data_IF_647016377105
#
_entry.id   IF_647016377105
#
_cell.length_a   1.000
_cell.length_b   1.000
_cell.length_c   1.000
_cell.angle_alpha   90.00
_cell.angle_beta   90.00
_cell.angle_gamma   90.00
#
_symmetry.space_group_name_H-M   'P 1'
#
loop_
_entity.id
_entity.type
_entity.pdbx_description
1 polymer ?
#
# COMPACT_ATOMS: atom_id res chain seq x y z
N UNK A 1 -1.42 45.49 46.03
CA UNK A 1 -2.42 45.47 46.87
C UNK A 1 -2.48 44.10 46.70
N UNK A 2 -2.88 43.19 47.68
CA UNK A 2 -3.42 42.11 48.42
C UNK A 2 -3.60 41.22 47.00
N UNK A 3 -3.08 39.89 46.91
CA UNK A 3 -2.87 38.62 48.32
C UNK A 3 -4.01 37.67 48.01
N UNK A 4 -3.43 36.33 48.68
CA UNK A 4 -4.61 35.24 49.36
C UNK A 4 -5.22 34.45 48.60
N UNK A 5 -4.79 33.10 48.38
CA UNK A 5 -4.30 32.46 49.05
C UNK A 5 -3.97 30.89 48.28
N UNK A 6 -2.71 30.14 48.61
CA UNK A 6 -2.65 28.64 48.22
C UNK A 6 -3.17 27.65 49.01
N UNK A 7 -3.88 26.35 48.68
CA UNK A 7 -3.95 25.55 49.43
C UNK A 7 -3.44 23.74 48.60
N UNK A 8 -2.40 23.47 48.55
CA UNK A 8 -1.97 22.01 48.87
C UNK A 8 -2.66 21.27 49.96
N UNK A 9 -3.22 19.99 49.29
CA UNK A 9 -2.87 18.51 49.85
C UNK A 9 -3.43 17.76 49.10
N UNK A 10 -2.52 16.53 49.08
CA UNK A 10 -1.95 15.11 49.11
C UNK A 10 -3.57 14.39 49.54
N UNK A 11 -3.78 13.09 48.87
CA UNK A 11 -4.44 12.01 49.36
C UNK A 11 -3.71 10.81 48.40
N UNK A 12 -3.16 9.98 48.63
CA UNK A 12 -2.84 8.74 48.07
C UNK A 12 -3.52 7.66 48.96
N UNK A 13 -4.38 6.45 48.06
CA UNK A 13 -4.30 5.00 48.89
C UNK A 13 -4.65 4.28 47.46
N UNK A 14 -4.02 3.11 48.31
CA UNK A 14 -3.85 1.66 47.26
C UNK A 14 -5.02 1.35 46.93
N UNK A 15 -5.36 0.67 45.75
CA UNK A 15 -6.47 -0.71 45.61
C UNK A 15 -5.42 -1.98 45.28
N UNK A 16 -5.72 -2.86 46.05
CA UNK A 16 -4.82 -4.42 46.06
C UNK A 16 -5.11 -5.18 44.65
N UNK A 17 -3.96 -5.75 44.14
CA UNK A 17 -4.18 -6.80 43.62
C UNK A 17 -4.99 -8.35 44.07
N UNK A 18 -5.85 -8.58 43.44
CA UNK A 18 -6.58 -10.27 43.53
C UNK A 18 -5.85 -11.08 42.60
N UNK A 19 -4.94 -11.81 43.12
CA UNK A 19 -4.69 -13.58 42.93
C UNK A 19 -5.42 -14.49 42.72
N UNK A 20 -6.10 -14.48 41.29
CA UNK A 20 -6.85 -15.98 41.24
C UNK A 20 -5.93 -17.18 41.32
N UNK A 21 -6.22 -18.52 41.96
CA UNK A 21 -5.62 -19.51 41.93
C UNK A 21 -5.90 -20.42 40.78
N UNK A 22 -4.60 -20.96 40.06
CA UNK A 22 -4.16 -22.01 39.30
C UNK A 22 -5.16 -23.28 39.58
N UNK A 23 -6.04 -23.62 38.44
CA UNK A 23 -6.67 -25.11 38.81
C UNK A 23 -5.76 -26.11 37.60
N UNK A 24 -5.26 -26.94 38.23
CA UNK A 24 -4.77 -28.35 37.51
C UNK A 24 -5.72 -29.14 36.59
N UNK A 25 -5.23 -29.30 35.30
CA UNK A 25 -6.15 -30.41 35.15
C UNK A 25 -5.70 -31.37 34.45
N UNK A 26 -6.12 -32.65 35.18
CA UNK A 26 -5.05 -34.20 34.98
C UNK A 26 -5.66 -34.80 33.49
N UNK A 27 -4.94 -35.63 32.93
CA UNK A 27 -4.88 -36.32 32.21
C UNK A 27 -6.22 -37.26 31.80
N UNK A 28 -7.06 -37.52 31.01
CA UNK A 28 -7.58 -38.70 30.72
C UNK A 28 -6.97 -39.16 29.94
N UNK A 29 -6.82 -40.13 29.82
CA UNK A 29 -6.38 -41.05 28.27
C UNK A 29 -7.60 -42.09 28.05
N UNK A 30 -8.01 -41.96 26.60
CA UNK A 30 -9.15 -43.29 26.26
C UNK A 30 -9.93 -43.69 24.98
N UNK A 31 -8.93 -44.53 24.97
CA UNK A 31 -9.39 -45.57 23.41
C UNK A 31 -10.11 -45.36 22.58
N UNK A 32 -9.89 -45.85 20.99
CA UNK A 32 -10.14 -46.42 20.09
C UNK A 32 -10.45 -47.21 20.21
N UNK A 33 -12.12 -47.15 19.08
CA UNK A 33 -12.64 -48.50 18.88
C UNK A 33 -13.11 -48.62 17.32
N UNK A 34 -12.71 -49.62 17.00
CA UNK A 34 -12.80 -49.61 15.05
C UNK A 34 -13.62 -50.57 15.21
N UNK A 35 -15.00 -50.92 14.18
CA UNK A 35 -15.91 -51.99 14.24
C UNK A 35 -16.26 -51.45 12.46
N UNK A 36 -15.98 -52.05 11.42
CA UNK A 36 -16.43 -53.69 11.64
C UNK A 36 -17.35 -53.63 9.80
N UNK A 37 -16.50 -54.36 8.81
CA UNK A 37 -17.55 -53.99 7.44
C UNK A 37 -18.19 -54.91 7.30
N UNK A 38 -19.51 -54.57 6.93
CA UNK A 38 -20.45 -55.84 6.33
C UNK A 38 -20.86 -55.36 4.83
N UNK A 39 -20.36 -56.14 3.90
CA UNK A 39 -21.09 -55.73 2.39
C UNK A 39 -22.23 -56.57 2.42
N UNK A 40 -23.31 -56.22 1.82
CA UNK A 40 -23.96 -56.97 1.11
C UNK A 40 -24.41 -56.48 -0.12
N UNK A 41 -24.42 -56.62 -1.27
CA UNK A 41 -24.84 -57.27 -2.69
C UNK A 41 -26.19 -57.92 -2.46
N UNK A 42 -26.45 -56.51 -3.62
CA UNK A 42 -27.81 -57.31 -4.89
C UNK A 42 -28.44 -56.26 -5.75
N UNK A 43 -28.43 -56.20 -6.90
CA UNK A 43 -29.56 -55.87 -7.85
C UNK A 43 -29.96 -54.19 -7.79
N UNK A 44 -29.49 -53.66 -9.25
CA UNK A 44 -30.48 -53.36 -10.33
C UNK A 44 -31.79 -52.21 -10.12
N UNK A 45 -31.59 -51.37 -10.88
CA UNK A 45 -32.86 -50.46 -11.94
C UNK A 45 -33.54 -49.32 -11.33
N UNK A 46 -33.06 -48.35 -11.31
CA UNK A 46 -34.11 -47.08 -11.94
C UNK A 46 -33.20 -45.75 -12.02
N UNK A 47 -33.56 -45.67 -13.34
CA UNK A 47 -33.51 -44.31 -13.91
C UNK A 47 -33.15 -42.87 -12.90
N UNK A 48 -31.44 -42.61 -13.15
CA UNK A 48 -31.34 -41.24 -12.97
C UNK A 48 -30.91 -40.27 -13.74
N UNK A 49 -31.79 -39.00 -14.07
CA UNK A 49 -31.78 -38.19 -14.59
C UNK A 49 -30.67 -37.26 -14.34
N UNK A 50 -29.57 -37.57 -15.43
CA UNK A 50 -28.52 -36.45 -15.78
C UNK A 50 -28.69 -34.98 -15.56
N UNK A 51 -28.73 -34.36 -14.59
CA UNK A 51 -29.13 -32.92 -14.70
C UNK A 51 -27.82 -32.18 -15.41
N UNK A 52 -27.53 -31.85 -16.22
CA UNK A 52 -26.25 -31.18 -17.30
C UNK A 52 -26.88 -29.76 -16.58
N UNK A 53 -26.07 -28.99 -15.80
CA UNK A 53 -26.33 -28.28 -15.44
C UNK A 53 -24.69 -27.79 -16.63
N UNK A 54 -25.11 -27.23 -17.08
CA UNK A 54 -24.19 -26.19 -18.20
C UNK A 54 -24.45 -24.63 -18.20
N UNK A 55 -23.93 -24.38 -17.68
CA UNK A 55 -23.43 -22.98 -16.96
C UNK A 55 -22.63 -22.18 -18.03
N UNK A 56 -21.81 -22.93 -19.01
CA UNK A 56 -21.13 -22.49 -20.19
C UNK A 56 -21.91 -21.15 -21.06
N UNK A 57 -21.91 -19.08 -20.46
CA UNK A 57 -22.24 -18.41 -21.69
C UNK A 57 -21.03 -18.98 -22.65
N UNK A 58 -21.70 -18.65 -23.84
CA UNK A 58 -20.79 -18.63 -24.84
C UNK A 58 -19.64 -17.63 -24.56
N UNK A 59 -18.50 -18.56 -24.78
CA UNK A 59 -17.31 -17.59 -24.92
C UNK A 59 -17.15 -16.36 -25.55
N UNK A 60 -17.64 -15.20 -25.27
CA UNK A 60 -16.87 -14.28 -26.41
C UNK A 60 -15.27 -14.14 -26.32
N UNK A 61 -14.58 -14.85 -26.65
CA UNK A 61 -13.11 -14.83 -27.07
C UNK A 61 -12.80 -16.04 -27.39
N UNK A 62 -12.51 -15.60 -29.03
CA UNK A 62 -11.85 -16.70 -29.29
C UNK A 62 -10.42 -16.06 -29.23
N UNK A 63 -9.60 -16.40 -28.18
CA UNK A 63 -7.90 -15.44 -27.85
C UNK A 63 -7.49 -16.08 -28.99
N UNK A 64 -6.66 -15.44 -30.29
CA UNK A 64 -6.01 -16.37 -30.81
C UNK A 64 -4.84 -16.32 -30.39
N UNK A 65 -4.31 -17.88 -30.71
CA UNK A 65 -3.11 -18.44 -30.42
C UNK A 65 -1.61 -17.32 -31.35
N UNK A 66 -1.24 -16.36 -30.05
CA UNK A 66 0.17 -15.81 -30.65
C UNK A 66 0.74 -16.63 -29.95
N UNK A 67 2.29 -16.58 -31.03
CA UNK A 67 3.53 -17.40 -30.90
C UNK A 67 3.90 -16.58 -29.01
N UNK A 68 4.84 -17.47 -28.76
CA UNK A 68 5.50 -16.97 -27.68
C UNK A 68 6.58 -16.12 -27.73
N UNK A 69 6.51 -15.38 -28.90
CA UNK A 69 7.76 -14.15 -28.66
C UNK A 69 7.52 -13.78 -26.75
N UNK A 70 8.57 -13.29 -26.46
CA UNK A 70 8.96 -12.64 -25.10
C UNK A 70 8.12 -11.34 -25.55
N UNK A 71 6.71 -11.06 -24.69
CA UNK A 71 6.16 -9.53 -25.01
C UNK A 71 6.99 -8.68 -24.05
N UNK A 72 7.43 -7.60 -24.88
CA UNK A 72 7.99 -6.97 -24.36
C UNK A 72 7.40 -5.97 -23.34
N UNK A 73 7.26 -4.77 -22.58
CA UNK A 73 7.01 -4.42 -21.39
C UNK A 73 6.43 -2.98 -22.07
N UNK A 74 5.00 -2.92 -21.75
CA UNK A 74 4.76 -1.39 -22.43
C UNK A 74 5.65 0.32 -22.28
N UNK A 75 6.21 0.26 -23.01
CA UNK A 75 6.89 1.87 -22.77
C UNK A 75 6.71 2.66 -21.57
N UNK A 76 5.51 2.70 -21.06
CA UNK A 76 5.64 3.57 -19.67
C UNK A 76 5.77 2.86 -18.47
N UNK A 77 5.90 1.49 -18.94
CA UNK A 77 6.57 0.46 -17.85
C UNK A 77 7.97 0.57 -17.36
N UNK A 78 8.44 0.64 -18.67
CA UNK A 78 10.07 0.62 -18.66
C UNK A 78 10.62 2.08 -18.78
N UNK A 79 9.71 3.03 -18.66
CA UNK A 79 10.42 4.59 -18.48
C UNK A 79 10.51 4.45 -17.24
N UNK A 80 9.04 3.82 -16.10
CA UNK A 80 9.22 4.06 -14.64
C UNK A 80 10.25 2.96 -14.19
N UNK A 81 10.87 1.90 -14.38
CA UNK A 81 11.17 1.15 -14.36
C UNK A 81 12.86 1.59 -14.49
N UNK A 82 13.38 2.21 -15.43
CA UNK A 82 14.60 2.79 -15.55
C UNK A 82 14.50 4.07 -14.65
N UNK A 83 13.77 4.96 -14.70
CA UNK A 83 14.09 5.86 -13.83
C UNK A 83 14.47 5.86 -12.15
N UNK A 84 13.20 4.64 -11.74
CA UNK A 84 13.37 4.12 -10.33
C UNK A 84 15.32 3.59 -10.48
N UNK A 85 15.50 2.43 -11.45
CA UNK A 85 16.34 1.94 -11.11
C UNK A 85 17.60 2.91 -11.55
N UNK A 86 17.42 3.57 -12.02
CA UNK A 86 19.17 4.23 -13.08
C UNK A 86 19.15 5.58 -12.56
N UNK A 87 18.34 6.26 -12.61
CA UNK A 87 18.30 8.05 -12.32
C UNK A 87 18.49 8.45 -11.39
N UNK A 88 20.19 8.82 -11.03
CA UNK A 88 20.33 9.59 -9.94
C UNK A 88 19.57 11.11 -9.79
N UNK A 89 19.06 11.63 -8.67
CA UNK A 89 18.28 13.16 -8.25
C UNK A 89 19.93 13.57 -7.81
N UNK A 90 20.15 15.11 -8.76
CA UNK A 90 20.97 15.88 -8.57
C UNK A 90 20.32 17.23 -8.51
N UNK A 91 19.23 17.42 -7.69
CA UNK A 91 19.03 18.46 -7.32
C UNK A 91 18.55 19.13 -6.04
N UNK A 92 19.58 20.39 -5.75
CA UNK A 92 19.67 20.42 -3.94
C UNK A 92 18.37 20.75 -3.71
N UNK A 93 17.46 21.43 -4.17
CA UNK A 93 15.97 22.07 -4.08
C UNK A 93 15.08 20.97 -4.14
N UNK A 94 15.26 20.01 -4.64
CA UNK A 94 14.28 18.49 -4.53
C UNK A 94 14.29 18.11 -3.37
N UNK A 95 15.80 18.08 -2.75
CA UNK A 95 15.91 17.37 -1.65
C UNK A 95 15.72 18.07 -0.41
N UNK A 96 15.71 19.50 -0.53
CA UNK A 96 15.91 20.32 0.59
C UNK A 96 13.86 20.75 0.96
N UNK A 97 13.52 20.23 -0.33
CA UNK A 97 12.09 20.50 -0.20
C UNK A 97 11.36 19.20 0.33
N UNK A 98 11.90 18.13 -0.30
CA UNK A 98 11.75 16.77 0.06
C UNK A 98 11.76 16.90 1.97
N UNK A 99 12.60 17.40 2.24
CA UNK A 99 13.07 17.75 3.38
C UNK A 99 11.56 18.15 4.35
N UNK A 100 11.37 19.61 3.66
CA UNK A 100 9.99 19.69 4.59
C UNK A 100 8.70 19.11 4.52
N UNK A 101 9.00 18.31 3.22
CA UNK A 101 7.90 17.74 2.97
C UNK A 101 7.31 16.09 4.15
N UNK A 102 8.77 16.18 4.40
CA UNK A 102 8.97 14.64 5.45
C UNK A 102 8.37 14.94 7.01
N UNK A 103 8.86 16.69 7.50
CA UNK A 103 8.40 16.93 8.15
C UNK A 103 6.97 17.70 8.21
N UNK A 104 6.45 17.51 7.69
CA UNK A 104 4.95 18.61 6.62
C UNK A 104 4.11 17.47 7.36
N UNK A 105 4.39 16.05 6.52
CA UNK A 105 3.73 14.81 6.11
C UNK A 105 3.45 14.45 7.58
N UNK A 106 4.59 14.05 8.46
CA UNK A 106 4.96 13.18 9.69
C UNK A 106 4.29 14.25 10.83
N UNK A 107 4.40 16.03 10.88
CA UNK A 107 3.41 16.66 11.30
C UNK A 107 1.83 16.49 11.31
N UNK A 108 1.26 16.24 10.14
CA UNK A 108 0.00 15.99 9.80
C UNK A 108 -0.72 14.71 10.47
N UNK A 109 0.24 13.70 10.64
CA UNK A 109 0.13 12.10 10.42
C UNK A 109 -0.13 12.20 12.06
N UNK A 110 0.74 12.91 12.84
CA UNK A 110 0.58 12.97 14.52
C UNK A 110 -0.92 14.08 14.89
N UNK A 111 -1.18 15.19 14.09
CA UNK A 111 -2.28 15.57 14.49
C UNK A 111 -3.59 14.23 14.29
N UNK A 112 -3.37 13.65 13.33
CA UNK A 112 -4.65 12.92 12.77
C UNK A 112 -4.97 11.65 13.93
N UNK A 113 -3.66 11.69 14.60
CA UNK A 113 -4.15 10.63 16.15
C UNK A 113 -4.77 11.40 16.92
N UNK A 114 -4.93 12.41 17.19
CA UNK A 114 -6.17 12.97 18.00
C UNK A 114 -7.56 12.63 17.51
N UNK A 115 -8.02 12.19 16.28
CA UNK A 115 -8.87 11.75 15.86
C UNK A 115 -9.72 10.70 16.38
N UNK A 116 -10.57 10.06 16.48
CA UNK A 116 -10.73 8.69 16.94
C UNK A 116 -11.09 8.53 15.65
N UNK A 117 -11.97 8.64 15.19
CA UNK A 117 -12.07 8.53 13.68
C UNK A 117 -11.16 7.68 12.48
N UNK A 118 -9.91 8.30 12.81
CA UNK A 118 -8.59 7.48 12.38
C UNK A 118 -7.95 6.62 12.88
N UNK A 119 -7.78 6.51 14.54
CA UNK A 119 -6.88 5.81 15.73
C UNK A 119 -7.54 4.25 15.56
N UNK A 120 -8.93 4.58 15.29
CA UNK A 120 -9.77 3.18 15.07
C UNK A 120 -9.74 2.58 14.17
N UNK A 121 -8.68 2.72 12.64
CA UNK A 121 -8.71 1.68 11.71
C UNK A 121 -6.82 1.53 11.54
N UNK A 122 -6.49 2.28 13.21
CA UNK A 122 -4.81 2.21 13.29
C UNK A 122 -4.62 0.53 14.03
N UNK A 123 -3.38 0.10 14.13
CA UNK A 123 -3.07 -1.05 14.74
C UNK A 123 -2.65 -2.55 13.95
N UNK A 124 -2.29 -3.44 14.92
CA UNK A 124 -2.37 -4.62 13.92
C UNK A 124 -4.09 -5.38 13.95
N UNK A 125 -4.38 -6.11 12.48
CA UNK A 125 -5.64 -6.66 12.33
C UNK A 125 -6.19 -7.27 13.63
N UNK A 126 -4.92 -7.91 14.00
CA UNK A 126 -5.20 -8.51 15.47
C UNK A 126 -4.60 -8.15 16.41
N UNK A 127 -5.46 -7.90 17.31
CA UNK A 127 -4.92 -7.16 18.59
C UNK A 127 -3.76 -8.27 19.24
N UNK A 128 -2.51 -8.10 19.52
CA UNK A 128 -1.78 -9.14 20.55
C UNK A 128 -0.67 -9.41 19.54
N UNK A 129 -1.20 -8.99 18.23
CA UNK A 129 -0.13 -9.72 17.22
C UNK A 129 1.58 -9.43 17.59
N UNK A 130 2.41 -10.22 17.38
CA UNK A 130 3.74 -9.92 17.25
C UNK A 130 4.30 -10.07 16.14
N UNK A 131 5.49 -8.88 15.89
CA UNK A 131 6.14 -8.93 14.52
C UNK A 131 7.45 -8.66 15.15
N UNK A 132 8.44 -9.63 14.74
CA UNK A 132 9.59 -9.56 14.84
C UNK A 132 10.32 -8.06 14.12
N UNK A 133 10.85 -7.54 14.65
CA UNK A 133 11.42 -6.39 13.67
C UNK A 133 10.84 -5.59 12.73
N UNK A 134 9.40 -5.77 13.16
CA UNK A 134 8.32 -4.54 13.04
C UNK A 134 8.42 -3.45 12.51
N UNK A 135 7.88 -2.72 11.43
CA UNK A 135 7.76 -1.50 11.20
C UNK A 135 7.07 -0.64 12.24
N UNK A 136 7.93 0.16 13.10
CA UNK A 136 6.94 1.19 13.98
C UNK A 136 5.89 2.62 13.60
N UNK A 137 5.19 2.09 13.62
CA UNK A 137 3.67 3.63 13.45
C UNK A 137 4.23 5.20 14.32
N UNK A 138 4.74 6.18 13.98
CA UNK A 138 4.80 7.18 14.33
C UNK A 138 3.88 7.60 15.46
N UNK A 139 4.16 8.17 16.85
CA UNK A 139 3.00 8.43 17.58
C UNK A 139 2.46 7.31 18.19
N UNK A 140 2.95 5.93 17.86
CA UNK A 140 1.92 4.90 18.63
C UNK A 140 2.94 3.94 19.27
N UNK A 141 2.75 2.76 19.96
CA UNK A 141 3.46 1.84 20.58
C UNK A 141 3.02 0.73 19.65
N UNK A 142 2.31 0.92 18.09
CA UNK A 142 2.32 -0.28 16.96
C UNK A 142 3.38 -1.01 16.62
N UNK A 143 3.78 -2.09 16.76
CA UNK A 143 4.92 -2.98 15.72
C UNK A 143 4.44 -3.47 14.90
N UNK A 144 4.65 -3.73 13.66
CA UNK A 144 3.31 -4.04 12.55
C UNK A 144 4.61 -4.95 11.77
N UNK A 145 3.81 -5.64 10.58
CA UNK A 145 4.77 -5.91 9.21
C UNK A 145 4.69 -4.84 8.41
N UNK A 146 5.40 -4.91 7.00
CA UNK A 146 5.32 -3.45 6.43
C UNK A 146 4.54 -3.43 5.94
N UNK A 147 3.62 -4.34 5.59
CA UNK A 147 2.27 -4.27 4.64
C UNK A 147 1.17 -3.56 5.37
N UNK A 148 1.12 -3.65 6.44
CA UNK A 148 0.33 -3.07 7.50
C UNK A 148 0.45 -1.83 8.20
N UNK A 149 1.80 -1.89 8.37
CA UNK A 149 2.85 -0.34 8.84
C UNK A 149 2.46 0.65 7.73
N UNK A 150 2.48 0.34 6.44
CA UNK A 150 2.54 1.10 5.09
C UNK A 150 0.93 2.02 5.29
N UNK A 151 -0.09 0.98 5.61
CA UNK A 151 -1.71 1.46 5.83
C UNK A 151 -1.83 2.25 6.74
N UNK A 152 -1.23 2.16 8.32
CA UNK A 152 -1.06 2.83 9.35
C UNK A 152 -0.62 4.31 8.86
N UNK A 153 0.80 4.32 8.50
CA UNK A 153 1.29 5.61 8.36
C UNK A 153 0.50 6.27 7.50
N UNK A 154 0.29 5.74 6.21
CA UNK A 154 -0.87 6.07 5.12
C UNK A 154 -2.05 7.05 5.27
N UNK A 155 -2.38 6.39 6.05
CA UNK A 155 -3.80 6.82 6.62
C UNK A 155 -3.61 7.88 7.40
N UNK A 156 -2.65 7.48 8.10
CA UNK A 156 -2.75 8.86 9.30
C UNK A 156 -2.26 10.43 8.69
N UNK A 157 -1.01 10.16 7.80
CA UNK A 157 -0.74 11.41 7.06
C UNK A 157 -1.78 12.11 6.22
N UNK A 158 -2.25 10.98 5.55
CA UNK A 158 -3.75 12.10 5.02
C UNK A 158 -4.43 12.28 5.68
N UNK A 159 -5.15 11.93 6.53
CA UNK A 159 -6.48 12.04 7.14
C UNK A 159 -7.22 13.40 7.46
N UNK A 160 -6.67 13.99 7.85
CA UNK A 160 -6.90 15.67 7.80
C UNK A 160 -6.95 16.58 6.21
N UNK A 161 -6.16 15.99 5.42
CA UNK A 161 -6.22 16.71 4.13
C UNK A 161 -5.26 18.08 4.46
N UNK A 162 -4.41 18.12 5.30
CA UNK A 162 -3.44 19.07 5.39
C UNK A 162 -1.93 18.66 4.85
N UNK A 163 -1.86 17.24 4.32
CA UNK A 163 -0.15 17.53 3.44
C UNK A 163 -0.35 17.73 2.52
N UNK A 164 1.05 17.76 1.87
CA UNK A 164 1.02 18.56 0.37
C UNK A 164 0.27 17.92 -0.16
N UNK A 165 -0.11 19.00 -1.67
CA UNK A 165 -0.91 18.82 -2.94
C UNK A 165 -0.25 19.12 -4.16
N UNK A 166 -0.39 18.37 -4.97
CA UNK A 166 0.00 18.25 -6.55
C UNK A 166 -1.17 18.75 -7.42
N UNK A 167 -1.35 19.51 -8.06
CA UNK A 167 -3.07 19.99 -8.70
C UNK A 167 -2.64 20.19 -10.28
N UNK A 168 -2.93 19.29 -10.92
CA UNK A 168 -2.82 18.70 -12.62
C UNK A 168 -4.34 18.60 -13.27
N UNK A 169 -4.07 17.91 -14.31
CA UNK A 169 -5.10 17.09 -14.99
C UNK A 169 -5.74 15.70 -13.68
N UNK A 170 -4.77 15.21 -13.28
CA UNK A 170 -5.57 14.74 -12.25
C UNK A 170 -4.97 15.50 -10.98
N UNK A 171 -5.54 15.70 -10.08
CA UNK A 171 -5.31 15.99 -8.34
C UNK A 171 -4.43 14.80 -7.41
N UNK A 172 -3.47 14.83 -6.66
CA UNK A 172 -3.21 13.91 -5.85
C UNK A 172 -2.44 14.46 -4.66
N UNK A 173 -2.39 13.61 -3.55
CA UNK A 173 -1.10 14.01 -2.41
C UNK A 173 0.28 13.18 -2.41
N UNK A 174 1.07 13.41 -3.44
CA UNK A 174 2.43 12.62 -3.45
C UNK A 174 3.44 12.38 -2.11
N UNK A 175 3.01 12.96 -1.36
CA UNK A 175 3.27 13.07 -0.11
C UNK A 175 2.51 11.49 0.60
N UNK A 176 1.68 11.14 0.44
CA UNK A 176 0.84 10.07 0.72
C UNK A 176 1.69 8.35 0.88
N UNK A 177 2.37 8.52 -0.48
CA UNK A 177 3.60 7.61 -1.03
C UNK A 177 4.82 7.36 0.22
N UNK A 178 4.72 8.29 1.26
CA UNK A 178 6.04 8.08 2.78
C UNK A 178 5.13 7.00 3.56
N UNK A 179 4.09 6.92 3.23
CA UNK A 179 3.54 5.70 4.21
C UNK A 179 4.33 4.26 3.58
N UNK A 180 4.00 4.27 2.83
CA UNK A 180 4.89 2.66 2.04
C UNK A 180 6.37 2.62 2.25
N UNK A 181 7.08 4.00 1.79
CA UNK A 181 8.64 4.11 1.84
C UNK A 181 9.13 4.01 3.22
N UNK A 182 8.27 4.79 3.99
CA UNK A 182 9.11 4.47 5.60
C UNK A 182 8.14 3.53 6.37
N UNK A 183 7.57 2.47 6.32
CA UNK A 183 7.59 1.24 6.52
C UNK A 183 8.40 -0.15 6.16
N UNK A 184 8.74 0.31 4.52
CA UNK A 184 9.83 -0.96 4.14
C UNK A 184 11.23 -0.03 4.44
N UNK A 185 11.63 1.12 4.77
CA UNK A 185 13.05 1.21 5.00
C UNK A 185 13.06 1.13 6.74
N UNK A 186 12.08 1.28 7.60
CA UNK A 186 12.12 1.03 9.29
C UNK A 186 12.41 -0.64 9.06
N UNK A 187 11.69 -1.10 8.85
CA UNK A 187 11.54 -2.75 8.62
C UNK A 187 12.70 -3.52 8.06
N UNK A 188 13.32 -2.75 6.97
CA UNK A 188 14.66 -3.23 6.67
C UNK A 188 15.36 -2.70 7.29
N UNK A 189 15.92 -1.93 7.95
CA UNK A 189 16.61 -1.19 8.75
C UNK A 189 16.63 -1.94 10.29
N UNK A 190 15.88 -2.32 10.72
CA UNK A 190 15.16 -3.42 11.73
C UNK A 190 15.98 -4.87 11.69
N UNK A 191 15.33 -5.08 10.59
CA UNK A 191 15.90 -6.49 10.27
C UNK A 191 17.31 -6.88 10.05
N UNK A 192 17.83 -5.72 9.20
CA UNK A 192 19.42 -5.86 9.07
C UNK A 192 19.97 -5.25 10.25
N UNK A 193 19.85 -4.73 11.29
CA UNK A 193 20.15 -4.52 12.52
C UNK A 193 20.46 -5.41 13.19
N UNK A 194 19.45 -6.58 13.47
CA UNK A 194 19.04 -7.38 14.00
C UNK A 194 19.70 -8.88 13.32
N UNK A 195 20.59 -8.33 12.22
CA UNK A 195 22.23 -9.66 11.85
C UNK A 195 20.88 -10.34 10.18
N UNK A 196 19.84 -9.73 9.90
CA UNK A 196 19.33 -10.07 8.56
C UNK A 196 20.43 -9.59 7.37
N UNK A 197 19.39 -9.46 6.29
CA UNK A 197 19.89 -9.27 4.82
C UNK A 197 19.55 -9.04 4.29
N UNK A 198 18.27 -8.37 4.56
CA UNK A 198 17.31 -7.89 3.15
C UNK A 198 17.61 -6.74 2.54
N UNK A 199 17.41 -6.67 0.98
CA UNK A 199 17.91 -5.68 0.37
C UNK A 199 19.48 -5.56 0.35
N UNK A 200 20.18 -6.84 0.88
CA UNK A 200 21.67 -6.64 0.29
C UNK A 200 22.61 -6.33 1.69
N UNK A 201 21.16 -6.11 2.43
CA UNK A 201 21.94 -5.52 4.19
C UNK A 201 21.76 -4.32 4.32
N UNK A 202 21.24 -3.37 3.09
CA UNK A 202 21.38 -1.91 3.39
C UNK A 202 20.88 -1.55 4.37
N UNK A 203 21.59 -0.65 4.92
CA UNK A 203 20.74 0.23 6.01
C UNK A 203 20.46 1.80 5.51
N UNK A 204 19.29 2.24 5.40
CA UNK A 204 18.51 3.36 5.43
C UNK A 204 18.59 4.54 5.86
N UNK A 205 19.27 5.80 5.11
CA UNK A 205 19.62 7.05 5.87
C UNK A 205 18.53 7.98 5.54
N UNK A 206 17.70 8.85 6.03
CA UNK A 206 17.59 10.30 5.81
C UNK A 206 17.25 10.42 4.75
N UNK A 207 18.04 10.20 3.74
CA UNK A 207 18.64 10.83 2.92
C UNK A 207 18.11 9.96 1.72
N UNK A 208 18.06 8.50 1.72
CA UNK A 208 17.55 8.06 1.17
C UNK A 208 16.13 7.95 0.87
N UNK A 209 15.31 8.19 1.77
CA UNK A 209 14.20 8.50 2.31
C UNK A 209 14.02 9.35 1.48
N UNK A 210 14.48 10.45 1.73
CA UNK A 210 14.26 11.68 0.78
C UNK A 210 14.12 11.37 -0.75
N UNK A 211 15.29 11.02 -0.90
CA UNK A 211 15.66 10.14 -2.66
C UNK A 211 14.25 9.70 -3.23
N UNK A 212 13.64 8.50 -2.61
CA UNK A 212 12.50 7.69 -2.28
C UNK A 212 11.68 8.45 -2.53
N UNK A 213 11.48 9.75 -1.77
CA UNK A 213 10.00 10.48 -1.98
C UNK A 213 10.12 11.51 -2.77
N UNK A 214 11.09 11.97 -3.69
CA UNK A 214 11.48 12.73 -4.70
C UNK A 214 10.96 11.67 -5.81
N UNK A 215 11.46 10.44 -6.30
CA UNK A 215 10.83 9.30 -7.21
C UNK A 215 9.65 8.90 -7.04
N UNK A 216 8.83 8.97 -5.93
CA UNK A 216 7.43 8.73 -5.91
C UNK A 216 7.10 9.63 -6.27
N UNK A 217 6.86 11.32 -5.71
CA UNK A 217 6.54 12.45 -6.36
C UNK A 217 6.34 12.54 -7.66
N UNK A 218 7.57 11.95 -8.65
CA UNK A 218 7.87 12.36 -9.83
C UNK A 218 7.10 11.23 -10.50
N UNK A 219 6.85 10.33 -10.36
CA UNK A 219 6.30 9.19 -11.36
C UNK A 219 4.72 9.19 -10.91
N UNK A 220 4.16 9.92 -10.02
CA UNK A 220 2.79 10.29 -9.51
C UNK A 220 2.44 11.67 -10.28
N UNK A 221 3.45 12.66 -10.20
CA UNK A 221 3.04 13.82 -10.95
C UNK A 221 3.44 14.00 -11.92
N UNK A 222 3.95 13.66 -12.41
CA UNK A 222 4.45 13.45 -14.45
C UNK A 222 3.10 12.87 -15.03
N UNK A 223 2.37 11.24 -13.99
CA UNK A 223 1.68 10.40 -14.66
C UNK A 223 0.34 11.42 -14.68
N UNK A 224 -0.11 12.23 -13.87
CA UNK A 224 -0.95 13.45 -13.25
C UNK A 224 -1.20 14.45 -13.96
N UNK A 225 0.17 14.61 -15.15
CA UNK A 225 0.31 16.34 -15.45
C UNK A 225 -1.34 16.07 -16.58
N UNK A 226 -1.00 15.16 -17.14
CA UNK A 226 -1.87 15.04 -18.51
C UNK A 226 -3.02 13.96 -18.94
N UNK A 227 -2.83 12.41 -17.78
CA UNK A 227 -3.93 11.83 -17.32
C UNK A 227 -5.07 11.99 -16.23
N UNK A 228 -5.93 12.09 -16.54
CA UNK A 228 -7.20 12.27 -15.88
C UNK A 228 -8.17 10.82 -15.33
N UNK A 229 -7.62 10.58 -14.52
CA UNK A 229 -8.42 9.19 -13.71
C UNK A 229 -9.95 9.50 -13.11
N UNK A 230 -10.11 10.61 -12.81
CA UNK A 230 -11.15 11.10 -12.65
C UNK A 230 -12.11 11.39 -13.86
N UNK A 231 -11.92 11.85 -14.79
CA UNK A 231 -12.71 11.66 -16.18
C UNK A 231 -13.05 9.74 -16.52
N UNK A 232 -12.27 9.16 -15.70
CA UNK A 232 -12.85 7.67 -16.38
C UNK A 232 -13.48 7.08 -15.19
N UNK A 233 -13.83 8.18 -14.26
CA UNK A 233 -14.32 7.48 -13.42
C UNK A 233 -13.11 6.81 -12.00
N UNK A 234 -12.08 6.51 -11.95
CA UNK A 234 -11.10 6.14 -10.96
C UNK A 234 -10.42 6.93 -9.81
N UNK A 235 -10.11 6.03 -8.87
CA UNK A 235 -9.69 7.46 -7.85
C UNK A 235 -7.91 7.61 -8.53
N UNK A 236 -7.46 8.61 -8.05
CA UNK A 236 -6.19 8.73 -8.20
C UNK A 236 -5.33 7.99 -7.37
N UNK A 237 -5.72 7.60 -6.07
CA UNK A 237 -4.89 6.66 -5.28
C UNK A 237 -3.82 5.41 -6.17
N UNK A 238 -4.79 5.11 -7.52
CA UNK A 238 -3.64 4.04 -8.34
C UNK A 238 -2.35 4.98 -8.35
N UNK A 239 -2.15 5.88 -8.87
CA UNK A 239 -1.09 6.47 -8.78
C UNK A 239 -0.40 6.41 -7.93
N UNK A 240 -0.42 6.58 -6.49
CA UNK A 240 -0.14 6.21 -5.20
C UNK A 240 0.22 4.80 -5.50
N UNK A 241 -0.47 3.79 -5.89
CA UNK A 241 -0.32 2.65 -5.45
C UNK A 241 0.90 2.41 -6.27
N UNK A 242 0.97 2.73 -7.68
CA UNK A 242 2.00 2.60 -8.65
C UNK A 242 3.20 3.34 -8.42
N UNK A 243 3.61 4.55 -8.07
CA UNK A 243 4.49 5.38 -7.91
C UNK A 243 5.17 4.40 -6.40
N UNK A 244 4.09 3.99 -4.80
CA UNK A 244 4.80 3.14 -3.90
C UNK A 244 5.47 1.93 -4.45
N UNK A 245 4.66 1.43 -5.70
CA UNK A 245 5.02 0.09 -5.73
C UNK A 245 7.00 0.12 -6.51
N UNK A 246 6.78 1.29 -7.51
CA UNK A 246 8.04 1.59 -8.12
C UNK A 246 9.57 1.47 -7.19
N UNK A 247 8.76 2.22 -6.27
CA UNK A 247 9.95 2.91 -5.48
C UNK A 247 9.98 1.78 -4.42
N UNK A 248 9.72 1.32 -3.29
CA UNK A 248 9.87 0.35 -2.78
C UNK A 248 10.40 -1.25 -3.31
N UNK A 249 9.85 -1.03 -4.36
CA UNK A 249 10.52 -2.32 -5.44
C UNK A 249 12.14 -2.23 -5.39
N UNK A 250 12.24 -0.83 -5.52
CA UNK A 250 13.49 -0.99 -5.51
C UNK A 250 14.92 -0.96 -4.08
N UNK A 251 13.89 -0.01 -3.27
CA UNK A 251 14.08 -0.32 -1.91
C UNK A 251 14.26 -1.65 -1.22
N UNK A 252 13.41 -3.06 -1.66
CA UNK A 252 13.60 -4.18 -1.13
C UNK A 252 15.10 -4.87 -1.90
N UNK A 253 15.55 -4.02 -2.85
CA UNK A 253 16.65 -4.45 -3.57
C UNK A 253 16.70 -5.55 -5.21
N UNK A 254 15.13 -5.25 -5.32
CA UNK A 254 15.18 -5.56 -7.02
C UNK A 254 15.46 -4.97 -8.25
N UNK A 255 15.78 -6.04 -9.27
CA UNK A 255 16.37 -5.55 -10.41
C UNK A 255 15.53 -4.35 -10.90
N UNK A 256 15.63 -3.77 -11.90
CA UNK A 256 15.22 -3.45 -13.30
C UNK A 256 13.65 -3.90 -13.53
N UNK A 257 14.12 -5.11 -14.04
CA UNK A 257 13.19 -5.83 -14.33
C UNK A 257 11.99 -6.52 -13.53
N UNK A 258 12.74 -6.86 -12.42
CA UNK A 258 11.50 -6.78 -11.51
C UNK A 258 10.87 -5.87 -11.33
N UNK A 259 11.11 -4.59 -10.65
CA UNK A 259 10.50 -3.29 -10.78
C UNK A 259 9.44 -3.02 -11.74
N UNK A 260 9.57 -3.34 -12.90
CA UNK A 260 8.37 -3.39 -14.40
C UNK A 260 7.73 -4.58 -13.84
N UNK A 261 8.17 -5.46 -13.58
CA UNK A 261 7.16 -6.87 -13.19
C UNK A 261 6.37 -6.44 -11.99
N UNK A 262 6.72 -5.72 -10.81
CA UNK A 262 5.51 -5.09 -9.61
C UNK A 262 4.99 -4.07 -10.14
N UNK A 263 5.28 -3.32 -11.37
CA UNK A 263 4.67 -1.91 -11.92
C UNK A 263 3.51 -2.56 -12.37
N UNK A 264 3.83 -3.37 -13.24
CA UNK A 264 2.95 -3.85 -14.14
C UNK A 264 1.43 -4.86 -13.17
N UNK A 265 1.88 -5.42 -11.67
CA UNK A 265 0.86 -6.08 -10.78
C UNK A 265 -0.05 -5.00 -10.25
N UNK A 266 0.59 -3.49 -9.82
CA UNK A 266 -0.60 -2.30 -9.97
C UNK A 266 -1.23 -2.05 -10.52
N UNK A 267 -1.05 -2.17 -11.85
CA UNK A 267 -1.93 -1.95 -12.86
C UNK A 267 -3.22 -2.81 -13.50
N UNK A 268 -2.52 -4.27 -13.28
CA UNK A 268 -3.23 -5.20 -13.56
C UNK A 268 -4.62 -5.32 -12.24
N UNK A 269 -3.57 -4.73 -11.49
CA UNK A 269 -4.50 -4.05 -9.94
C UNK A 269 -6.21 -3.70 -9.85
N UNK A 270 -7.05 -4.35 -8.97
CA UNK A 270 -8.29 -3.53 -8.84
C UNK A 270 -8.00 -2.12 -8.41
N UNK A 271 -8.90 -1.41 -9.27
CA UNK A 271 -8.61 0.06 -9.18
C UNK A 271 -9.99 0.64 -8.61
N UNK A 272 -9.70 1.40 -7.06
CA UNK A 272 -11.42 1.94 -6.26
C UNK A 272 -11.77 2.69 -7.27
N UNK A 273 -13.08 3.03 -7.11
CA UNK A 273 -13.76 4.39 -7.85
C UNK A 273 -13.47 5.57 -6.39
N UNK A 274 -14.25 6.33 -7.46
CA UNK A 274 -14.42 7.55 -6.73
C UNK A 274 -15.21 7.84 -5.40
N UNK A 275 -16.62 7.16 -5.52
CA UNK A 275 -17.81 7.36 -4.98
C UNK A 275 -17.99 7.55 -3.94
N UNK A 276 -16.83 7.59 -3.02
CA UNK A 276 -16.76 8.07 -1.62
C UNK A 276 -16.18 9.71 -1.58
N UNK A 277 -15.56 10.46 -2.55
CA UNK A 277 -15.30 11.22 -2.52
C UNK A 277 -16.58 12.43 -3.29
N UNK A 278 -17.50 12.04 -3.43
CA UNK A 278 -18.90 12.57 -4.37
C UNK A 278 -19.83 12.26 -3.31
N UNK A 279 -20.48 13.42 -3.42
CA UNK A 279 -22.44 13.62 -2.83
C UNK A 279 -22.91 12.47 -3.41
N UNK A 280 -23.83 12.25 -2.93
CA UNK A 280 -24.05 11.91 -1.14
C UNK A 280 -23.30 10.95 -0.49
N UNK A 281 -22.46 10.48 -0.98
CA UNK A 281 -21.42 9.16 -0.65
C UNK A 281 -20.31 9.30 0.12
N UNK A 282 -20.06 10.71 0.48
CA UNK A 282 -19.20 11.55 0.77
C UNK A 282 -18.65 10.38 2.01
N UNK A 283 -17.86 10.04 2.38
CA UNK A 283 -17.59 9.36 3.69
C UNK A 283 -15.85 9.24 3.76
N UNK A 284 -15.33 8.72 4.85
CA UNK A 284 -13.61 8.52 5.64
C UNK A 284 -12.78 8.26 4.48
N UNK A 285 -13.59 6.96 3.66
CA UNK A 285 -12.36 6.69 2.94
C UNK A 285 -11.71 7.34 1.79
N UNK A 286 -12.11 8.65 1.88
CA UNK A 286 -11.36 9.54 1.19
C UNK A 286 -9.87 9.81 2.06
N UNK A 287 -10.09 9.52 3.17
CA UNK A 287 -9.38 10.00 3.49
C UNK A 287 -8.03 8.68 4.12
N UNK A 288 -8.42 7.89 4.00
CA UNK A 288 -7.52 5.97 3.73
C UNK A 288 -6.85 5.66 2.71
N UNK A 289 -7.70 6.27 1.33
CA UNK A 289 -7.75 5.28 0.70
C UNK A 289 -6.48 5.68 0.08
N UNK A 290 -5.40 6.43 0.70
CA UNK A 290 -4.14 6.27 0.36
C UNK A 290 -3.49 5.38 0.88
N UNK A 291 -3.26 5.39 1.91
CA UNK A 291 -2.97 4.51 3.33
C UNK A 291 -3.49 2.90 2.66
N UNK A 292 -4.78 2.70 2.05
CA UNK A 292 -4.64 1.11 1.24
C UNK A 292 -4.39 1.17 0.00
N UNK A 293 -3.92 1.83 -0.85
CA UNK A 293 -3.05 2.40 -1.93
C UNK A 293 -1.18 1.73 -1.43
N UNK A 294 -0.85 2.46 -0.89
CA UNK A 294 0.46 2.27 0.08
C UNK A 294 0.72 0.47 0.48
N UNK A 295 -0.03 0.10 1.40
CA UNK A 295 -0.28 -1.24 1.60
C UNK A 295 -0.45 -2.13 0.49
N UNK A 296 -1.33 -1.80 -0.61
CA UNK A 296 -1.00 -2.81 -1.66
C UNK A 296 0.03 -2.96 -2.31
N UNK A 297 0.28 -1.31 -2.75
CA UNK A 297 1.66 -1.39 -3.08
C UNK A 297 2.85 -2.35 -2.82
N UNK A 298 3.62 -2.15 -1.09
CA UNK A 298 4.29 -3.15 -0.62
C UNK A 298 3.84 -4.48 -0.61
N UNK A 299 2.79 -4.90 -0.68
CA UNK A 299 1.98 -6.24 -0.77
C UNK A 299 2.12 -6.84 -2.32
N UNK A 300 2.36 -5.41 -3.47
CA UNK A 300 2.96 -6.15 -4.33
C UNK A 300 4.04 -6.70 -4.87
N UNK A 301 5.01 -5.40 -4.72
CA UNK A 301 6.57 -5.68 -4.30
C UNK A 301 6.80 -7.02 -3.75
N UNK A 302 6.15 -6.99 -2.45
CA UNK A 302 6.75 -8.44 -1.70
C UNK A 302 6.04 -9.87 -2.44
N UNK A 303 5.20 -9.82 -3.29
CA UNK A 303 4.84 -11.02 -4.11
C UNK A 303 5.89 -10.48 -5.27
N UNK A 304 6.31 -10.07 -6.24
CA UNK A 304 7.36 -10.11 -7.29
C UNK A 304 8.92 -10.32 -6.34
N UNK A 305 9.28 -9.80 -5.21
CA UNK A 305 10.18 -10.18 -4.26
C UNK A 305 10.56 -11.66 -4.72
N UNK A 306 9.37 -12.57 -4.19
CA UNK A 306 8.93 -14.14 -3.70
C UNK A 306 9.22 -14.89 -5.59
N UNK A 307 9.16 -14.36 -6.90
CA UNK A 307 9.39 -14.50 -7.82
C UNK A 307 7.78 -14.29 -8.80
N UNK A 308 6.97 -14.12 -8.10
CA UNK A 308 5.59 -13.54 -9.14
C UNK A 308 6.55 -13.15 -10.59
N UNK A 309 5.83 -13.62 -11.79
CA UNK A 309 6.23 -12.49 -12.60
C UNK A 309 4.82 -11.71 -13.18
N UNK A 310 5.58 -10.08 -14.13
CA UNK A 310 4.98 -9.24 -14.46
C UNK A 310 3.82 -9.47 -15.26
N UNK A 311 3.46 -8.92 -16.19
CA UNK A 311 1.73 -8.43 -16.64
C UNK A 311 2.36 -7.52 -18.56
N UNK A 312 3.45 -7.93 -19.39
CA UNK A 312 4.19 -6.99 -20.45
C UNK A 312 3.25 -6.29 -20.60
N UNK A 313 2.40 -6.64 -21.49
CA UNK A 313 1.09 -6.01 -22.00
C UNK A 313 0.19 -4.97 -21.22
N UNK A 314 0.30 -5.02 -20.10
CA UNK A 314 -0.95 -4.59 -19.06
C UNK A 314 -1.90 -3.25 -19.24
N UNK A 315 -1.16 -2.66 -19.76
CA UNK A 315 -1.27 -1.45 -20.30
C UNK A 315 -2.39 -1.36 -21.93
N UNK A 316 -1.69 -2.35 -22.59
CA UNK A 316 -1.86 -1.88 -24.58
C UNK A 316 -2.74 -3.46 -24.55
N UNK A 317 -2.48 -4.17 -24.17
CA UNK A 317 -3.18 -5.21 -24.63
C UNK A 317 -4.80 -5.27 -25.28
N UNK A 318 -5.34 -5.72 -26.44
CA UNK A 318 -6.69 -5.43 -26.80
C UNK A 318 -7.32 -6.12 -26.14
N UNK A 319 -8.54 -5.21 -25.92
CA UNK A 319 -9.56 -5.86 -25.17
C UNK A 319 -9.57 -5.59 -23.46
N UNK A 320 -8.07 -6.31 -23.20
CA UNK A 320 -7.93 -6.50 -21.61
C UNK A 320 -7.53 -5.82 -21.09
N UNK A 321 -6.57 -4.68 -21.35
CA UNK A 321 -5.52 -3.53 -21.12
C UNK A 321 -5.91 -2.57 -20.52
N UNK A 322 -5.43 -2.15 -19.70
CA UNK A 322 -5.77 -0.48 -18.65
C UNK A 322 -6.46 0.32 -19.43
N UNK A 323 -5.68 0.34 -20.67
CA UNK A 323 -6.25 1.41 -22.13
C UNK A 323 -7.59 1.25 -22.55
N UNK A 324 -7.77 0.27 -23.03
CA UNK A 324 -9.08 -0.56 -23.37
C UNK A 324 -9.95 -0.73 -22.37
N UNK A 325 -10.14 -1.41 -21.35
CA UNK A 325 -10.89 -1.55 -19.96
C UNK A 325 -11.48 -0.51 -19.07
N UNK A 326 -10.10 0.41 -18.48
CA UNK A 326 -10.41 1.22 -17.53
C UNK A 326 -10.10 2.95 -18.08
N UNK A 327 -9.48 3.12 -19.48
CA UNK A 327 -8.89 4.25 -19.77
C UNK A 327 -9.70 4.76 -21.28
N UNK A 328 -10.71 3.91 -21.18
CA UNK A 328 -12.02 4.50 -22.71
C UNK A 328 -11.22 4.06 -23.88
N UNK A 329 -10.00 3.47 -24.16
CA UNK A 329 -8.80 3.21 -25.43
C UNK A 329 -8.08 4.05 -25.24
N UNK A 330 -7.81 4.97 -24.76
CA UNK A 330 -7.03 6.30 -24.47
C UNK A 330 -5.79 5.70 -24.12
N UNK A 331 -4.30 6.56 -24.49
CA UNK A 331 -2.99 5.97 -24.25
C UNK A 331 -2.55 6.99 -23.24
N UNK A 332 -1.84 6.97 -22.03
CA UNK A 332 -1.21 8.25 -21.47
C UNK A 332 -0.25 8.82 -22.34
N UNK A 333 -0.56 10.12 -22.04
CA UNK A 333 0.71 11.27 -22.65
C UNK A 333 0.87 11.78 -21.27
N UNK A 334 2.11 11.74 -21.85
CA UNK A 334 3.47 13.19 -20.66
C UNK A 334 4.17 13.97 -21.70
N UNK A 335 4.24 15.04 -21.34
CA UNK A 335 4.72 16.49 -21.39
C UNK A 335 6.33 16.38 -21.25
N UNK A 336 6.68 15.53 -20.14
CA UNK A 336 8.20 15.37 -20.03
C UNK A 336 8.62 14.27 -19.38
N UNK A 337 9.92 14.06 -19.62
CA UNK A 337 10.44 13.21 -19.02
C UNK A 337 10.74 13.00 -17.06
N UNK A 338 11.28 12.07 -16.67
CA UNK A 338 10.88 11.85 -15.15
C UNK A 338 12.31 12.35 -14.51
N UNK A 339 12.33 13.32 -13.67
CA UNK A 339 13.46 14.05 -12.87
C UNK A 339 13.00 14.54 -11.19
N UNK A 340 13.03 15.32 -11.05
CA UNK A 340 12.67 15.64 -10.08
C UNK A 340 11.98 16.82 -9.84
N UNK A 341 11.20 17.38 -10.79
CA UNK A 341 9.91 18.91 -11.44
C UNK A 341 9.28 18.64 -10.04
N UNK A 342 8.28 17.67 -9.73
CA UNK A 342 7.24 17.33 -9.62
C UNK A 342 7.26 17.86 -7.46
N UNK A 343 8.94 17.62 -6.78
CA UNK A 343 9.05 17.96 -5.99
C UNK A 343 9.73 19.15 -5.78
N UNK A 344 10.60 19.73 -6.66
CA UNK A 344 10.67 21.09 -6.90
C UNK A 344 9.25 22.34 -6.69
N UNK A 345 8.43 21.49 -7.15
CA UNK A 345 7.12 22.69 -7.40
C UNK A 345 5.63 22.36 -6.55
N UNK A 346 6.05 21.29 -5.61
CA UNK A 346 4.91 20.76 -4.86
C UNK A 346 3.90 22.03 -3.78
N UNK A 347 3.10 21.64 -3.83
CA UNK A 347 2.30 22.96 -2.90
C UNK A 347 2.23 22.41 -1.35
N UNK A 348 1.99 23.35 -0.84
CA UNK A 348 2.02 23.16 1.26
C UNK A 348 0.62 23.82 1.63
N UNK A 349 0.40 23.59 2.02
CA UNK A 349 -0.93 23.80 3.11
C UNK A 349 -0.88 24.57 4.16
N UNK A 350 -0.40 25.72 4.34
CA UNK A 350 0.53 26.42 5.34
C UNK A 350 -0.32 27.67 5.82
N UNK A 351 -1.02 28.00 5.14
CA UNK A 351 -1.38 29.29 5.00
C UNK A 351 -2.45 29.56 5.94
N UNK A 352 -4.00 29.26 5.40
CA UNK A 352 -5.44 29.05 6.04
C UNK A 352 -6.19 27.81 5.64
N UNK A 353 -6.88 26.84 6.53
CA UNK A 353 -8.01 25.88 5.95
C UNK A 353 -8.71 26.23 4.93
#
# INVERSE_FOLDING_TARGET
MSAVTRGLRTASKQLRLARFPTASAAHVVGRSASVGARVFAASTSSSSSRCRFSTSAATLSAAPVMASQPREYDPEIKDIADYVANKPIDSELAFDTARWILLDTLGCGLEGLRFKECTKLLGPIVPGTVVPNGTRVPGTPFVLDPVNGAFNIGAMIRWLDFNDCWLAAEWGHPSDNLGAILAVADWINRTNKAGGNLAGGKIFTVKDILESMIKAHEIQGCLALLNSYNKVGLDHVVLVKVASTAVVSKMLGLDEKQIADAVTQAWVDGQSLRTYRHSPNTMSRKSWAAGDACQRAVNLALKVMKGEQGVPTVLSAPTWGFYDVLFKGNKFAFQRPYGSYVMENVLFKVSYP
#
